data_IF_714575673797
#
_entry.id   IF_714575673797
#
_cell.length_a   1.000
_cell.length_b   1.000
_cell.length_c   1.000
_cell.angle_alpha   90.00
_cell.angle_beta   90.00
_cell.angle_gamma   90.00
#
_symmetry.space_group_name_H-M   'P 1'
#
loop_
_entity.id
_entity.type
_entity.pdbx_description
1 polymer ?
#
# COMPACT_ATOMS: atom_id res chain seq x y z
N UNK A 1 -8.12 -8.03 -1.53
CA UNK A 1 -7.30 -7.58 -2.61
C UNK A 1 -6.35 -8.79 -3.26
N UNK A 2 -6.35 -9.84 -2.28
CA UNK A 2 -5.59 -10.99 -2.87
C UNK A 2 -6.85 -11.75 -4.00
N UNK A 3 -7.79 -11.91 -3.54
CA UNK A 3 -9.17 -12.78 -4.50
C UNK A 3 -9.23 -11.65 -5.43
N UNK A 4 -9.32 -10.49 -5.66
CA UNK A 4 -9.06 -9.69 -6.92
C UNK A 4 -7.86 -9.39 -7.38
N UNK A 5 -6.58 -9.94 -7.38
CA UNK A 5 -5.67 -10.16 -8.12
C UNK A 5 -5.45 -11.69 -8.36
N UNK A 6 -6.12 -13.02 -7.84
CA UNK A 6 -6.48 -14.10 -8.03
C UNK A 6 -7.16 -14.09 -9.62
N UNK A 7 -8.19 -13.35 -9.27
CA UNK A 7 -9.38 -13.35 -10.63
C UNK A 7 -9.17 -12.26 -11.57
N UNK A 8 -7.67 -12.20 -11.82
CA UNK A 8 -7.13 -11.23 -13.10
C UNK A 8 -7.87 -10.12 -12.81
N UNK A 9 -8.42 -9.31 -11.70
CA UNK A 9 -8.90 -7.43 -11.38
C UNK A 9 -7.87 -7.05 -11.56
N UNK A 10 -7.17 -6.08 -11.95
CA UNK A 10 -6.79 -4.92 -11.62
C UNK A 10 -7.10 -3.25 -11.42
N UNK A 11 -6.61 -3.37 -9.93
CA UNK A 11 -6.68 -2.03 -8.93
C UNK A 11 -5.66 -0.78 -9.51
N UNK A 12 -7.12 0.06 -10.07
CA UNK A 12 -5.52 0.97 -10.75
C UNK A 12 -5.52 2.07 -9.41
N UNK A 13 -6.55 2.29 -8.99
CA UNK A 13 -6.68 3.03 -7.29
C UNK A 13 -6.38 2.90 -6.55
N UNK A 14 -5.86 2.68 -5.23
CA UNK A 14 -5.74 2.50 -4.22
C UNK A 14 -5.60 3.52 -2.92
N UNK A 15 -6.98 3.75 -2.20
CA UNK A 15 -6.71 4.80 -0.75
C UNK A 15 -6.91 4.26 0.40
N UNK A 16 -5.83 4.81 1.23
CA UNK A 16 -5.53 4.33 2.58
C UNK A 16 -5.76 5.89 3.03
N UNK A 17 -6.74 5.52 4.22
CA UNK A 17 -7.45 6.93 4.88
C UNK A 17 -7.34 6.86 6.47
N UNK A 18 -6.46 7.10 7.49
CA UNK A 18 -6.89 6.97 9.27
C UNK A 18 -5.85 6.12 9.76
N UNK A 19 -4.65 5.61 8.43
CA UNK A 19 -4.09 4.11 9.03
C UNK A 19 -2.86 4.75 9.86
N UNK A 20 -3.16 4.61 11.36
CA UNK A 20 -2.32 4.79 12.37
C UNK A 20 -2.16 3.49 12.82
N UNK A 21 -1.39 2.56 12.09
CA UNK A 21 -0.72 1.37 12.67
C UNK A 21 0.42 1.23 13.72
N UNK A 22 0.49 0.15 14.15
CA UNK A 22 1.58 0.04 14.92
C UNK A 22 3.16 -0.77 14.35
N UNK A 23 2.29 -1.28 12.93
CA UNK A 23 3.46 -1.88 12.27
C UNK A 23 5.02 -1.40 12.47
N UNK A 24 6.00 -1.66 12.93
CA UNK A 24 6.66 -1.19 12.80
C UNK A 24 7.54 -2.51 11.06
N UNK A 25 8.53 -1.11 10.64
CA UNK A 25 9.28 -1.29 9.25
C UNK A 25 10.05 -2.87 9.78
N UNK A 26 9.43 -3.78 10.51
CA UNK A 26 10.54 -5.24 10.94
C UNK A 26 9.55 -5.87 11.17
N UNK A 27 8.29 -5.85 10.74
CA UNK A 27 7.14 -7.11 10.61
C UNK A 27 7.07 -7.64 9.12
N UNK A 28 8.07 -8.29 8.86
CA UNK A 28 7.95 -8.80 7.94
C UNK A 28 6.77 -9.80 6.58
N UNK A 29 6.04 -10.15 7.71
CA UNK A 29 4.90 -10.64 7.63
C UNK A 29 3.96 -10.02 7.01
N UNK A 30 3.69 -8.36 7.48
CA UNK A 30 2.95 -7.34 6.82
C UNK A 30 4.26 -6.60 5.99
N UNK A 31 4.94 -6.50 5.87
CA UNK A 31 5.70 -5.93 4.55
C UNK A 31 5.42 -7.40 3.56
N UNK A 32 5.59 -8.53 3.43
CA UNK A 32 4.88 -9.16 2.42
C UNK A 32 3.67 -8.95 2.01
N UNK A 33 2.66 -9.11 2.68
CA UNK A 33 1.26 -8.55 2.76
C UNK A 33 0.99 -7.44 1.49
N UNK A 34 1.69 -6.06 2.43
CA UNK A 34 1.89 -5.08 2.07
C UNK A 34 1.77 -5.05 0.39
N UNK A 35 3.49 -5.56 -0.29
CA UNK A 35 3.97 -5.85 -1.82
C UNK A 35 3.19 -6.92 -2.44
N UNK A 36 2.40 -7.96 -1.92
CA UNK A 36 1.76 -8.89 -2.44
C UNK A 36 0.23 -8.10 -2.40
N UNK A 37 -0.18 -7.34 -2.10
CA UNK A 37 -1.60 -6.59 -2.26
C UNK A 37 -1.44 -5.38 -3.38
N UNK A 38 -0.14 -4.34 -2.86
CA UNK A 38 -0.27 -3.24 -3.56
C UNK A 38 1.01 -3.18 -5.10
N UNK A 39 1.30 -4.61 -5.26
CA UNK A 39 2.32 -4.90 -6.14
C UNK A 39 1.62 -4.42 -7.91
N UNK A 40 0.33 -4.32 -7.84
CA UNK A 40 -0.53 -4.22 -9.16
C UNK A 40 -0.80 -2.85 -9.07
N UNK A 41 -0.78 -1.96 -8.06
CA UNK A 41 -1.89 -1.03 -8.05
C UNK A 41 -0.50 0.31 -8.34
N UNK A 42 -1.54 0.88 -9.59
CA UNK A 42 -0.61 2.00 -10.15
C UNK A 42 -0.95 3.46 -9.75
N UNK A 43 -2.12 3.61 -8.53
CA UNK A 43 -2.20 4.94 -7.87
C UNK A 43 -2.37 4.52 -6.30
N UNK A 44 -2.03 5.16 -5.45
CA UNK A 44 -1.77 4.51 -3.86
C UNK A 44 -1.57 5.96 -3.54
N UNK A 45 -3.03 6.25 -2.69
CA UNK A 45 -3.27 7.52 -2.01
C UNK A 45 -3.10 7.54 -0.62
N UNK A 46 -2.29 8.21 0.43
CA UNK A 46 -2.49 7.99 1.54
C UNK A 46 -2.90 8.96 2.48
N UNK A 47 -4.23 9.34 3.10
CA UNK A 47 -4.41 10.33 3.56
C UNK A 47 -4.23 10.26 5.08
N UNK A 48 -4.19 11.27 5.81
CA UNK A 48 -4.05 11.04 7.11
C UNK A 48 -3.42 9.67 7.79
N UNK A 49 -2.42 9.53 6.95
CA UNK A 49 -2.13 7.41 7.50
C UNK A 49 -0.52 7.79 7.38
N UNK A 50 0.19 8.48 8.41
CA UNK A 50 1.86 9.00 8.25
C UNK A 50 2.48 7.62 8.52
N UNK A 51 2.06 6.66 9.61
CA UNK A 51 2.41 5.31 10.02
C UNK A 51 2.76 4.59 8.75
N UNK A 52 1.87 4.42 7.64
CA UNK A 52 2.04 3.85 6.30
C UNK A 52 3.48 3.96 5.64
N UNK A 53 3.73 5.27 5.79
CA UNK A 53 5.28 5.93 4.56
C UNK A 53 6.22 4.60 5.31
N UNK A 54 6.43 4.31 6.76
CA UNK A 54 7.61 3.51 6.73
C UNK A 54 7.63 2.29 6.18
N UNK A 55 6.53 1.47 6.35
CA UNK A 55 6.42 -0.08 5.48
C UNK A 55 6.19 0.42 3.97
N UNK A 56 6.14 1.56 3.28
CA UNK A 56 5.53 1.39 2.26
C UNK A 56 7.33 1.75 1.14
N UNK A 57 8.35 2.33 2.61
CA UNK A 57 9.36 3.01 2.32
C UNK A 57 10.39 1.53 1.44
N UNK A 58 9.93 0.43 2.43
CA UNK A 58 10.89 -1.09 2.34
C UNK A 58 9.74 -1.89 1.28
N UNK A 59 9.25 -1.83 0.70
CA UNK A 59 9.14 -2.64 -0.01
C UNK A 59 8.90 -2.13 -1.89
N UNK A 60 9.16 -2.45 -2.82
CA UNK A 60 8.97 -2.17 -3.92
C UNK A 60 7.36 -2.40 -4.24
N UNK A 61 6.82 -1.37 -5.55
CA UNK A 61 5.89 -1.16 -5.96
C UNK A 61 5.98 -1.21 -7.85
N UNK A 62 5.95 -2.45 -8.44
CA UNK A 62 6.92 -1.77 -9.64
C UNK A 62 5.57 -1.68 -10.73
N UNK A 63 4.12 -1.91 -10.28
CA UNK A 63 3.31 -0.81 -11.01
C UNK A 63 2.91 0.64 -10.43
N UNK A 64 3.81 0.76 -9.72
CA UNK A 64 3.31 2.38 -8.87
C UNK A 64 3.63 3.81 -10.18
N UNK A 65 2.63 3.99 -10.64
CA UNK A 65 3.05 5.09 -11.66
C UNK A 65 2.54 6.78 -10.67
N UNK A 66 1.47 6.52 -9.35
CA UNK A 66 1.53 8.10 -8.70
C UNK A 66 1.04 7.60 -7.35
N UNK A 67 1.75 8.35 -6.50
CA UNK A 67 2.21 8.32 -5.12
C UNK A 67 1.37 9.80 -4.62
N UNK A 68 0.37 10.34 -3.48
CA UNK A 68 -0.45 10.90 -3.16
C UNK A 68 -0.02 10.65 -1.82
N UNK A 69 0.34 11.66 -0.79
CA UNK A 69 0.16 11.98 0.66
C UNK A 69 -0.49 12.96 0.75
N UNK A 70 -1.48 12.81 1.52
CA UNK A 70 -2.77 14.01 1.74
C UNK A 70 -2.89 14.06 3.47
N UNK A 71 -2.79 15.59 4.22
CA UNK A 71 -3.86 15.40 5.09
C UNK A 71 -4.89 16.67 4.88
N UNK A 72 -6.20 16.19 5.69
CA UNK A 72 -7.09 16.99 5.79
C UNK A 72 -7.55 18.30 6.76
#
# INVERSE_FOLDING_TARGET
MVVAKIEGVVIKTFKISGFYSRVSGRDLPVLDLLKNTLSNVQELKAINSSTILEPLSQIMLPSLQRFEIGSY
#
